data_IF_069034186005
#
_entry.id   IF_069034186005
#
_cell.length_a   1.000
_cell.length_b   1.000
_cell.length_c   1.000
_cell.angle_alpha   90.00
_cell.angle_beta   90.00
_cell.angle_gamma   90.00
#
_symmetry.space_group_name_H-M   'P 1'
#
loop_
_entity.id
_entity.type
_entity.pdbx_description
1 polymer ?
#
# COMPACT_ATOMS: atom_id res chain seq x y z
N UNK A 1 -5.50 -6.27 -10.85
CA UNK A 1 -6.79 -6.49 -9.32
C UNK A 1 -6.69 -7.64 -8.79
N UNK A 2 -6.56 -7.14 -7.26
CA UNK A 2 -6.66 -8.65 -6.54
C UNK A 2 -5.12 -8.98 -6.40
N UNK A 3 -4.26 -8.38 -5.84
CA UNK A 3 -3.01 -8.91 -5.64
C UNK A 3 -3.06 -8.51 -3.86
N UNK A 4 -2.49 -9.03 -3.56
CA UNK A 4 -1.80 -8.93 -2.19
C UNK A 4 -0.41 -8.97 -1.87
N UNK A 5 -0.17 -8.45 -0.24
CA UNK A 5 1.17 -8.34 -0.02
C UNK A 5 1.28 -8.72 1.58
N UNK A 6 2.05 -9.55 1.71
CA UNK A 6 2.13 -9.44 3.33
C UNK A 6 2.95 -8.64 4.20
N UNK A 7 2.67 -8.08 5.52
CA UNK A 7 2.96 -6.99 6.06
C UNK A 7 4.05 -7.64 6.90
N UNK A 8 5.12 -6.88 7.77
CA UNK A 8 5.55 -7.24 8.76
C UNK A 8 4.63 -7.63 9.47
N UNK A 9 3.94 -7.27 9.98
CA UNK A 9 2.48 -7.94 11.28
C UNK A 9 2.02 -8.92 10.81
N UNK A 10 2.24 -9.52 9.66
CA UNK A 10 1.80 -10.86 9.05
C UNK A 10 0.97 -10.86 8.79
N UNK A 11 -0.35 -9.66 8.69
CA UNK A 11 -1.34 -9.38 8.16
C UNK A 11 -1.09 -9.03 6.77
N UNK A 12 -2.43 -9.56 5.18
CA UNK A 12 -2.44 -9.10 4.30
C UNK A 12 -2.82 -8.02 3.77
N UNK A 13 -1.98 -7.06 3.40
CA UNK A 13 -2.78 -5.85 2.18
C UNK A 13 -3.33 -6.10 0.87
N UNK A 14 -4.92 -5.75 1.24
CA UNK A 14 -5.19 -6.06 -0.53
C UNK A 14 -4.85 -4.75 -1.16
N UNK A 15 -4.11 -5.23 -2.70
CA UNK A 15 -3.89 -4.01 -3.77
C UNK A 15 -4.91 -3.79 -4.92
N UNK A 16 -5.77 -2.76 -4.81
CA UNK A 16 -6.36 -2.84 -6.15
C UNK A 16 -5.39 -1.45 -6.94
N UNK A 17 -5.63 -1.64 -8.48
CA UNK A 17 -5.25 -0.85 -9.35
C UNK A 17 -6.22 0.11 -10.65
N UNK A 18 -7.58 -0.10 -9.75
CA UNK A 18 -8.42 0.10 -10.29
C UNK A 18 -8.83 1.82 -9.87
N UNK A 19 -8.86 2.65 -10.73
CA UNK A 19 -8.70 4.21 -10.18
C UNK A 19 -7.65 4.98 -9.26
N UNK A 20 -6.57 4.18 -9.53
CA UNK A 20 -5.14 4.66 -8.67
C UNK A 20 -5.08 3.54 -8.31
N UNK A 21 -3.98 3.53 -7.36
CA UNK A 21 -3.43 2.01 -6.68
C UNK A 21 -3.82 2.60 -5.21
N UNK A 22 -4.75 1.45 -4.69
CA UNK A 22 -5.88 0.97 -3.54
C UNK A 22 -5.26 0.16 -2.33
N UNK A 23 -5.14 0.32 -1.17
CA UNK A 23 -4.83 -0.39 -0.08
C UNK A 23 -6.20 -0.59 0.68
N UNK A 24 -6.68 -2.04 0.37
CA UNK A 24 -7.51 -2.20 1.73
C UNK A 24 -8.35 -1.13 1.17
N UNK A 25 -8.77 -0.53 0.28
CA UNK A 25 -10.27 -0.40 -0.47
C UNK A 25 -10.34 1.29 0.17
N UNK A 26 -9.56 1.73 0.98
CA UNK A 26 -9.75 3.06 1.49
C UNK A 26 -8.62 3.90 1.46
N UNK A 27 -7.12 3.38 1.45
CA UNK A 27 -5.86 4.43 1.46
C UNK A 27 -6.02 4.03 0.15
N UNK A 28 -5.58 5.49 -0.32
CA UNK A 28 -4.94 5.19 -1.64
C UNK A 28 -3.54 6.35 -1.50
N UNK A 29 -2.51 5.40 -2.82
CA UNK A 29 -1.16 5.94 -2.99
C UNK A 29 -1.42 7.42 -3.65
N UNK A 30 -0.71 8.31 -2.75
CA UNK A 30 -0.35 9.50 -3.84
C UNK A 30 0.74 9.98 -4.34
N UNK A 31 1.85 9.60 -3.92
CA UNK A 31 3.26 9.29 -4.19
C UNK A 31 3.84 7.97 -4.60
N UNK A 32 4.50 7.57 -5.31
CA UNK A 32 5.14 5.97 -5.68
C UNK A 32 6.69 6.29 -5.99
N UNK A 33 7.32 5.69 -5.93
CA UNK A 33 9.21 5.04 -6.52
C UNK A 33 9.43 5.85 -5.66
N UNK A 34 9.90 6.54 -4.05
CA UNK A 34 10.83 7.52 -3.82
C UNK A 34 11.65 6.25 -3.39
N UNK A 35 12.86 6.24 -4.11
CA UNK A 35 14.04 5.41 -4.25
C UNK A 35 14.56 5.52 -2.61
N UNK A 36 14.97 4.74 -1.76
CA UNK A 36 16.17 4.72 -0.55
C UNK A 36 17.06 4.31 -0.21
N UNK A 37 18.18 3.81 0.16
CA UNK A 37 19.08 2.78 0.06
C UNK A 37 18.68 1.62 0.45
N UNK A 38 17.76 1.27 1.42
CA UNK A 38 17.50 0.13 1.62
C UNK A 38 16.10 -0.51 1.13
N UNK A 39 14.97 0.27 -0.28
CA UNK A 39 14.17 0.02 -0.49
C UNK A 39 13.23 1.52 -1.26
N UNK A 40 12.10 0.83 -1.54
CA UNK A 40 11.01 2.05 -1.95
C UNK A 40 9.83 2.48 -1.32
N UNK A 41 9.72 3.62 -1.01
CA UNK A 41 8.76 4.22 -0.45
C UNK A 41 7.17 4.81 -1.27
N UNK A 42 6.17 4.23 -1.06
CA UNK A 42 5.07 4.79 -1.51
C UNK A 42 4.14 5.44 -0.34
N UNK A 43 3.73 6.86 -0.69
CA UNK A 43 3.11 7.67 0.29
C UNK A 43 1.37 7.31 0.40
N UNK A 44 0.81 7.36 1.14
CA UNK A 44 -0.40 7.15 1.45
C UNK A 44 -1.20 8.54 2.24
N UNK A 45 -2.63 8.61 1.94
CA UNK A 45 -3.54 9.46 2.44
C UNK A 45 -3.91 9.25 3.93
N UNK A 46 -4.32 7.53 3.71
CA UNK A 46 -4.87 7.35 4.87
C UNK A 46 -3.96 6.73 5.83
N UNK A 47 -4.24 6.09 7.15
CA UNK A 47 -3.65 5.32 8.14
C UNK A 47 -4.21 3.93 7.85
N UNK A 48 -3.54 3.13 7.94
CA UNK A 48 -3.57 1.60 7.74
C UNK A 48 -3.41 0.96 9.02
N UNK A 49 -4.77 0.87 9.77
CA UNK A 49 -5.00 -0.02 10.85
C UNK A 49 -4.75 -1.34 11.33
N UNK A 50 -3.55 -1.53 12.23
CA UNK A 50 -3.53 -3.27 12.27
C UNK A 50 -4.96 -4.07 12.28
N UNK A 51 -5.46 -5.50 12.02
CA UNK A 51 -6.00 -5.93 12.14
C UNK A 51 -5.59 -7.23 13.61
#
# INVERSE_FOLDING_TARGET
NGKSAKTVNGADVKISTHDGVKLNGTSTVTKTDIECTNGVIHIIDTVILPA
#
